data_IF_798092514531
#
_entry.id   IF_798092514531
#
_cell.length_a   1.000
_cell.length_b   1.000
_cell.length_c   1.000
_cell.angle_alpha   90.00
_cell.angle_beta   90.00
_cell.angle_gamma   90.00
#
_symmetry.space_group_name_H-M   'P 1'
#
loop_
_entity.id
_entity.type
_entity.pdbx_description
1 polymer ?
#
# COMPACT_ATOMS: atom_id res chain seq x y z
N UNK A 1 2.94 -48.58 -24.93
CA UNK A 1 2.09 -47.82 -23.76
C UNK A 1 3.15 -47.07 -23.64
N UNK A 2 3.27 -45.51 -24.06
CA UNK A 2 4.06 -44.65 -23.82
C UNK A 2 3.74 -43.78 -22.51
N UNK A 3 3.71 -43.71 -21.13
CA UNK A 3 4.04 -43.02 -19.67
C UNK A 3 4.44 -41.54 -20.16
N UNK A 4 3.25 -40.60 -20.45
CA UNK A 4 3.41 -38.91 -20.61
C UNK A 4 3.37 -38.45 -18.88
N UNK A 5 4.89 -38.74 -18.13
CA UNK A 5 5.10 -37.81 -17.17
C UNK A 5 4.75 -36.41 -17.42
N UNK A 6 3.66 -35.99 -16.55
CA UNK A 6 3.50 -34.23 -16.70
C UNK A 6 3.96 -33.65 -15.54
N UNK A 7 5.57 -32.80 -15.59
CA UNK A 7 5.89 -32.16 -14.69
C UNK A 7 5.51 -31.20 -14.44
N UNK A 8 4.80 -31.11 -13.38
CA UNK A 8 4.02 -29.99 -12.84
C UNK A 8 5.06 -28.97 -12.50
N UNK A 9 5.57 -28.01 -12.94
CA UNK A 9 6.42 -26.76 -12.34
C UNK A 9 6.09 -26.17 -11.03
N UNK A 10 6.37 -26.72 -10.12
CA UNK A 10 5.91 -25.81 -8.59
C UNK A 10 6.61 -24.42 -9.03
N UNK A 11 6.25 -23.83 -9.37
CA UNK A 11 7.13 -22.30 -9.54
C UNK A 11 5.62 -21.31 -8.05
N UNK A 12 4.98 -21.86 -7.87
CA UNK A 12 4.38 -21.28 -6.65
C UNK A 12 5.01 -21.27 -5.11
N UNK A 13 5.60 -21.93 -5.08
CA UNK A 13 6.08 -21.58 -3.77
C UNK A 13 7.31 -21.02 -3.12
N UNK A 14 7.98 -20.90 -4.40
CA UNK A 14 9.20 -19.12 -3.67
C UNK A 14 8.92 -18.17 -3.48
N UNK A 15 7.52 -17.57 -4.63
CA UNK A 15 7.05 -16.67 -4.27
C UNK A 15 6.20 -15.98 -3.46
N UNK A 16 5.53 -17.32 -2.98
CA UNK A 16 4.76 -17.20 -1.45
C UNK A 16 5.53 -17.33 -0.40
N UNK A 17 6.66 -18.25 -0.43
CA UNK A 17 7.72 -17.78 0.71
C UNK A 17 8.10 -17.00 1.00
N UNK A 18 8.37 -15.56 -0.01
CA UNK A 18 9.25 -14.69 -0.09
C UNK A 18 7.96 -13.63 0.11
N UNK A 19 6.84 -13.74 0.13
CA UNK A 19 5.68 -12.77 0.36
C UNK A 19 5.48 -12.64 1.91
N UNK A 20 5.30 -14.22 2.64
CA UNK A 20 5.65 -14.58 4.11
C UNK A 20 6.55 -13.93 4.49
N UNK A 21 8.36 -13.85 3.93
CA UNK A 21 8.90 -13.35 4.85
C UNK A 21 8.59 -11.77 4.89
N UNK A 22 8.38 -11.03 3.51
CA UNK A 22 8.07 -9.63 3.92
C UNK A 22 7.46 -9.03 4.61
N UNK A 23 5.98 -9.71 4.47
CA UNK A 23 4.60 -9.88 5.83
C UNK A 23 5.31 -9.84 6.98
N UNK A 24 6.24 -11.01 7.33
CA UNK A 24 6.84 -10.90 8.47
C UNK A 24 7.53 -9.96 8.89
N UNK A 25 8.66 -9.26 8.01
CA UNK A 25 9.53 -7.74 8.34
C UNK A 25 8.85 -6.86 8.83
N UNK A 26 7.67 -6.80 7.81
CA UNK A 26 6.31 -5.43 7.91
C UNK A 26 6.13 -5.50 9.45
N UNK A 27 5.73 -6.49 9.93
CA UNK A 27 5.12 -7.23 11.10
C UNK A 27 5.47 -6.35 11.99
N UNK A 28 6.90 -6.69 12.33
CA UNK A 28 8.27 -6.76 13.06
C UNK A 28 8.63 -5.02 13.30
N UNK A 29 8.41 -4.13 12.09
CA UNK A 29 8.65 -3.15 11.77
C UNK A 29 8.57 -2.02 13.43
N UNK A 30 9.58 -1.56 13.74
CA UNK A 30 8.75 -0.63 15.09
C UNK A 30 8.91 1.29 14.11
N UNK A 31 9.30 1.36 12.78
CA UNK A 31 9.20 2.43 12.32
C UNK A 31 8.98 2.50 10.35
N UNK A 32 8.06 2.84 10.30
CA UNK A 32 8.10 3.27 8.40
C UNK A 32 8.17 4.87 8.29
N UNK A 33 9.18 5.00 7.28
CA UNK A 33 9.03 6.54 6.67
C UNK A 33 9.00 6.60 5.25
N UNK A 34 8.29 7.33 4.41
CA UNK A 34 8.49 6.74 2.66
C UNK A 34 7.70 8.22 2.36
N UNK A 35 7.93 8.70 1.62
CA UNK A 35 7.98 10.02 0.29
C UNK A 35 6.75 8.92 -0.54
N UNK A 36 5.74 9.75 -0.78
CA UNK A 36 4.55 8.61 -1.85
C UNK A 36 4.12 10.09 -2.49
N UNK A 37 3.94 9.70 -4.10
CA UNK A 37 3.52 10.16 -4.80
C UNK A 37 1.47 9.27 -5.04
N UNK A 38 0.70 10.13 -4.96
CA UNK A 38 -0.66 9.17 -4.65
C UNK A 38 -1.71 10.30 -5.72
N UNK A 39 -1.64 9.24 -6.90
CA UNK A 39 -2.41 9.79 -7.87
C UNK A 39 -4.34 8.81 -7.38
N UNK A 40 -5.26 9.83 -7.15
CA UNK A 40 -7.16 9.12 -7.03
C UNK A 40 -7.57 9.32 -8.31
N UNK A 41 -7.84 8.62 -8.69
CA UNK A 41 -8.94 8.47 -10.17
C UNK A 41 -11.06 8.35 -9.57
N UNK A 42 -11.38 9.33 -9.22
CA UNK A 42 -12.51 9.04 -9.15
C UNK A 42 -13.87 9.30 -10.26
N UNK A 43 -12.85 9.16 -11.38
CA UNK A 43 -13.74 9.19 -12.62
C UNK A 43 -13.59 11.31 -13.55
N UNK A 44 -14.62 12.01 -12.77
CA UNK A 44 -14.55 12.97 -13.26
C UNK A 44 -13.26 13.72 -12.76
N UNK A 45 -12.76 13.42 -11.59
CA UNK A 45 -11.63 14.23 -11.56
C UNK A 45 -10.15 13.60 -10.51
N UNK A 46 -9.39 13.69 -11.38
CA UNK A 46 -8.00 12.81 -11.22
C UNK A 46 -7.40 13.59 -9.86
N UNK A 47 -6.42 13.48 -8.92
CA UNK A 47 -6.18 14.74 -7.77
C UNK A 47 -4.41 13.74 -7.77
N UNK A 48 -3.75 14.14 -8.10
CA UNK A 48 -2.47 13.77 -7.53
C UNK A 48 -1.79 14.87 -6.46
N UNK A 49 -1.27 13.89 -5.52
CA UNK A 49 -0.44 14.37 -4.48
C UNK A 49 0.88 14.08 -3.53
N UNK A 50 1.65 14.55 -3.82
CA UNK A 50 2.58 14.38 -3.18
C UNK A 50 2.51 14.44 -1.39
N UNK A 51 2.92 13.63 -0.39
CA UNK A 51 2.78 13.51 0.66
C UNK A 51 4.44 12.71 1.37
N UNK A 52 4.26 13.04 2.73
CA UNK A 52 5.46 12.46 3.76
C UNK A 52 4.74 11.26 4.64
N UNK A 53 4.89 10.07 4.44
CA UNK A 53 4.87 9.47 5.43
C UNK A 53 5.68 9.27 7.11
N UNK A 54 5.48 9.25 8.03
CA UNK A 54 6.18 8.79 9.24
C UNK A 54 4.93 8.06 10.22
N UNK A 55 5.43 7.09 10.70
CA UNK A 55 4.87 5.92 11.77
C UNK A 55 5.14 4.77 11.93
N UNK A 56 3.93 4.03 12.50
CA UNK A 56 4.03 2.19 12.86
C UNK A 56 2.69 1.25 12.43
N UNK A 57 2.99 0.19 13.20
CA UNK A 57 1.69 -0.13 12.78
C UNK A 57 0.33 0.06 13.21
N UNK A 58 0.90 1.13 14.55
CA UNK A 58 -0.77 1.30 15.33
C UNK A 58 -0.77 3.22 15.08
N UNK A 59 0.33 3.43 14.41
CA UNK A 59 0.10 5.12 14.36
C UNK A 59 0.66 5.82 13.39
N UNK A 60 0.20 5.82 12.45
CA UNK A 60 0.96 7.07 11.13
C UNK A 60 0.63 8.47 10.82
N UNK A 61 1.29 9.57 10.76
CA UNK A 61 0.75 10.50 10.10
C UNK A 61 1.53 10.31 8.37
N UNK A 62 0.06 11.15 7.67
CA UNK A 62 0.39 11.84 6.40
C UNK A 62 1.00 13.21 6.22
N UNK A 63 1.41 13.79 5.67
CA UNK A 63 1.07 15.53 5.57
C UNK A 63 2.04 15.58 4.13
N UNK A 64 0.78 16.24 3.54
CA UNK A 64 1.02 16.60 2.33
C UNK A 64 2.26 17.87 1.90
N UNK A 65 2.90 17.67 0.89
CA UNK A 65 4.46 18.07 0.39
C UNK A 65 3.80 18.63 -0.76
N UNK A 66 2.77 17.87 -1.67
CA UNK A 66 2.49 18.66 -3.28
C UNK A 66 0.78 18.57 -3.31
N UNK A 67 -0.29 19.83 -3.69
CA UNK A 67 0.10 20.74 -4.24
C UNK A 67 0.42 21.62 -3.32
N UNK A 68 1.13 22.99 -3.41
CA UNK A 68 1.72 23.95 -2.56
C UNK A 68 0.54 24.49 -1.88
N UNK A 69 -0.98 24.84 -2.74
CA UNK A 69 -2.27 25.52 -2.03
C UNK A 69 -2.18 24.42 -0.80
N UNK A 70 -2.52 23.62 -0.31
CA UNK A 70 -2.54 22.28 0.96
C UNK A 70 -1.41 21.83 1.46
N UNK A 71 -0.31 22.38 1.36
CA UNK A 71 0.79 21.84 1.82
C UNK A 71 1.25 22.03 3.36
N UNK A 72 1.07 21.16 3.84
CA UNK A 72 1.10 21.11 5.59
C UNK A 72 -0.13 20.46 5.82
N UNK A 73 -0.79 19.89 5.10
CA UNK A 73 -2.61 19.71 5.63
C UNK A 73 -1.82 18.04 6.32
N UNK A 74 -2.11 17.60 7.70
CA UNK A 74 -1.84 16.60 7.78
C UNK A 74 -2.68 15.44 8.24
N UNK A 75 -3.02 14.04 8.11
CA UNK A 75 -3.43 13.16 8.59
C UNK A 75 -3.25 12.23 8.97
N UNK A 76 -3.46 12.20 10.33
CA UNK A 76 -3.40 11.48 11.51
C UNK A 76 -3.79 9.83 11.87
N UNK A 77 -3.65 9.14 11.27
CA UNK A 77 -4.34 7.70 11.78
C UNK A 77 -4.01 6.74 13.31
N UNK A 78 -4.84 6.59 14.12
CA UNK A 78 -4.84 5.75 15.14
C UNK A 78 -5.79 5.15 15.79
N UNK A 79 -5.87 3.71 15.89
CA UNK A 79 -6.75 2.98 16.22
C UNK A 79 -8.20 2.82 15.12
N UNK A 80 -7.66 2.98 13.48
CA UNK A 80 -9.02 2.77 13.35
C UNK A 80 -9.57 4.69 12.37
N UNK A 81 -9.30 5.46 13.78
CA UNK A 81 -9.70 6.94 13.32
C UNK A 81 -8.79 7.58 12.68
N UNK A 82 -9.27 9.06 11.98
CA UNK A 82 -8.39 9.39 11.27
C UNK A 82 -8.89 10.84 11.45
N UNK A 83 -7.66 11.65 12.03
CA UNK A 83 -7.80 13.30 12.17
C UNK A 83 -7.14 13.84 11.70
N UNK A 84 -7.89 14.76 10.57
CA UNK A 84 -7.26 15.86 9.72
C UNK A 84 -6.82 16.96 10.74
N UNK A 85 -5.49 17.36 10.53
CA UNK A 85 -5.20 18.54 10.72
C UNK A 85 -4.22 19.71 9.88
N UNK A 86 -4.87 21.28 9.86
CA UNK A 86 -4.29 21.92 8.85
C UNK A 86 -4.31 23.52 9.92
N UNK A 87 -3.60 24.20 9.73
CA UNK A 87 -3.10 24.93 10.67
C UNK A 87 -3.56 25.09 12.26
N UNK A 88 -3.28 24.07 12.67
CA UNK A 88 -3.43 24.21 14.40
C UNK A 88 -5.25 23.82 14.45
N UNK A 89 -5.70 23.71 13.61
CA UNK A 89 -7.29 23.44 13.49
C UNK A 89 -7.38 21.69 12.84
N UNK A 90 -7.96 20.73 14.18
CA UNK A 90 -8.33 19.55 14.05
C UNK A 90 -9.63 19.56 13.86
N UNK A 91 -9.60 17.96 12.21
CA UNK A 91 -11.16 18.00 11.86
C UNK A 91 -10.98 16.60 12.05
N UNK A 92 -11.89 16.12 13.17
CA UNK A 92 -12.21 14.80 12.90
C UNK A 92 -13.14 14.73 11.66
N UNK A 93 -12.69 13.51 11.27
CA UNK A 93 -13.25 12.88 9.93
C UNK A 93 -14.06 11.67 10.29
N UNK A 94 -14.45 11.04 11.95
CA UNK A 94 -14.97 9.79 12.12
C UNK A 94 -13.91 8.61 11.60
N UNK A 95 -14.31 7.53 12.00
CA UNK A 95 -13.72 6.34 11.43
C UNK A 95 -13.48 6.00 10.32
N UNK A 96 -12.29 5.44 10.05
CA UNK A 96 -12.04 4.98 8.43
C UNK A 96 -13.03 4.32 7.71
N UNK A 97 -14.20 4.82 8.18
CA UNK A 97 -15.19 4.54 6.73
C UNK A 97 -14.77 3.98 5.71
N UNK A 98 -15.34 2.99 5.04
CA UNK A 98 -14.37 2.07 3.62
C UNK A 98 -14.50 2.96 2.22
N UNK A 99 -14.00 4.54 2.92
CA UNK A 99 -13.67 5.37 1.58
C UNK A 99 -11.95 5.04 1.48
N UNK A 100 -12.07 5.17 -0.05
CA UNK A 100 -10.71 4.82 -0.21
C UNK A 100 -10.59 6.47 -1.07
N UNK A 101 -9.39 7.09 0.38
CA UNK A 101 -8.91 8.38 0.24
C UNK A 101 -7.85 8.81 0.44
N UNK A 102 -6.88 9.25 -0.61
CA UNK A 102 -5.05 9.13 -0.46
C UNK A 102 -4.97 10.00 0.66
N UNK A 103 -5.90 10.67 1.31
CA UNK A 103 -4.74 11.02 3.13
C UNK A 103 -5.16 9.82 3.92
N UNK A 104 -5.65 8.53 3.94
CA UNK A 104 -5.81 7.55 5.06
C UNK A 104 -5.12 6.44 3.77
N UNK A 105 -4.81 6.66 3.08
CA UNK A 105 -3.89 5.10 1.86
C UNK A 105 -3.00 4.49 2.64
N UNK A 106 -2.21 5.24 3.56
CA UNK A 106 -1.09 3.78 4.47
C UNK A 106 -1.52 3.17 5.44
N UNK A 107 -2.67 3.74 6.17
CA UNK A 107 -3.26 2.81 7.02
C UNK A 107 -3.67 1.16 6.48
N UNK A 108 -4.62 2.18 4.98
CA UNK A 108 -5.18 0.86 3.93
C UNK A 108 -4.23 -0.43 3.77
N UNK A 109 -3.10 0.61 2.95
CA UNK A 109 -1.80 -0.51 2.68
C UNK A 109 -1.27 -1.26 3.80
N UNK A 110 -0.97 -0.66 4.65
CA UNK A 110 -0.14 -1.34 5.99
C UNK A 110 -0.97 -2.28 6.33
N UNK A 111 -2.62 -2.15 6.46
CA UNK A 111 -3.70 -3.59 7.15
C UNK A 111 -3.02 -4.62 5.98
N UNK A 112 -3.35 -4.45 4.42
CA UNK A 112 -3.22 -5.41 3.98
C UNK A 112 -2.03 -6.15 3.88
N UNK A 113 -1.08 -5.64 4.09
CA UNK A 113 0.64 -5.84 4.66
C UNK A 113 0.57 -6.83 5.55
N UNK A 114 0.05 -6.45 6.46
CA UNK A 114 0.32 -7.19 7.97
C UNK A 114 -0.38 -8.41 7.68
N UNK A 115 -2.00 -8.04 7.85
CA UNK A 115 -3.26 -8.85 7.37
C UNK A 115 -3.96 -9.54 6.88
N UNK A 116 -3.79 -8.87 5.14
CA UNK A 116 -4.86 -8.96 4.27
C UNK A 116 -4.91 -10.28 3.95
N UNK A 117 -5.90 -10.52 3.45
CA UNK A 117 -5.96 -11.85 2.46
C UNK A 117 -4.89 -12.21 1.18
N UNK A 118 -3.78 -12.78 1.27
CA UNK A 118 -3.14 -12.82 -0.16
C UNK A 118 -3.67 -13.98 -1.34
N UNK A 119 -4.39 -13.03 -2.36
CA UNK A 119 -5.31 -13.96 -3.20
C UNK A 119 -4.03 -14.61 -4.22
N UNK A 120 -3.47 -13.92 -4.53
CA UNK A 120 -2.04 -14.32 -5.54
C UNK A 120 -0.85 -13.14 -5.52
N UNK A 121 0.31 -13.99 -5.81
CA UNK A 121 1.73 -13.45 -5.96
C UNK A 121 2.55 -13.78 -6.93
N UNK A 122 2.83 -13.15 -7.51
CA UNK A 122 3.77 -13.23 -9.20
C UNK A 122 5.33 -11.98 -8.88
N UNK A 123 6.06 -12.37 -9.59
CA UNK A 123 7.07 -11.98 -10.11
C UNK A 123 7.42 -11.36 -11.23
N UNK A 124 7.44 -10.21 -11.08
CA UNK A 124 7.06 -8.96 -12.35
C UNK A 124 8.42 -8.28 -12.40
N UNK A 125 8.56 -7.52 -13.73
CA UNK A 125 9.80 -6.35 -14.41
C UNK A 125 8.89 -5.28 -14.11
N UNK A 126 9.42 -4.12 -12.93
CA UNK A 126 9.35 -3.05 -13.39
C UNK A 126 9.76 -2.03 -14.16
N UNK A 127 9.70 -0.78 -13.75
CA UNK A 127 10.30 -0.04 -14.10
C UNK A 127 11.98 0.35 -13.45
N UNK A 128 11.94 -0.10 -12.23
CA UNK A 128 12.66 0.21 -10.90
C UNK A 128 13.70 -0.97 -10.91
N UNK A 129 12.99 -2.16 -11.50
CA UNK A 129 13.44 -3.51 -11.41
C UNK A 129 12.43 -4.46 -11.37
N UNK A 130 12.82 -6.13 -10.59
CA UNK A 130 12.49 -6.63 -10.28
C UNK A 130 11.54 -6.39 -8.96
N UNK A 131 10.14 -7.22 -9.27
CA UNK A 131 9.46 -6.86 -7.89
C UNK A 131 8.88 -8.35 -7.59
N UNK A 132 8.06 -8.17 -6.21
CA UNK A 132 7.38 -9.11 -5.75
C UNK A 132 5.39 -8.71 -5.81
N UNK A 133 4.77 -8.70 -6.90
CA UNK A 133 3.61 -8.69 -6.56
C UNK A 133 2.97 -9.21 -5.88
N UNK A 134 1.93 -8.40 -5.00
CA UNK A 134 1.25 -9.23 -3.84
C UNK A 134 -0.08 -8.54 -3.87
N UNK A 135 -1.37 -9.75 -4.08
CA UNK A 135 -2.42 -8.88 -4.52
C UNK A 135 -3.08 -9.86 -3.19
N UNK A 136 -3.96 -8.71 -2.60
CA UNK A 136 -4.68 -8.64 -1.31
C UNK A 136 -6.08 -8.36 -1.59
N UNK A 137 -7.00 -9.17 -0.84
CA UNK A 137 -8.22 -8.60 -0.66
C UNK A 137 -8.51 -8.20 0.45
N UNK A 138 -9.54 -7.14 0.80
CA UNK A 138 -10.15 -6.05 1.96
C UNK A 138 -11.43 -6.71 2.21
N UNK A 139 -12.46 -6.20 1.04
CA UNK A 139 -14.06 -7.07 1.04
C UNK A 139 -13.99 -7.42 -0.85
N UNK A 140 -15.36 -7.90 -0.30
CA UNK A 140 -15.67 -8.12 -2.04
C UNK A 140 -15.81 -7.18 -3.06
N UNK A 141 -15.44 -6.02 -2.64
CA UNK A 141 -15.34 -4.50 -3.38
C UNK A 141 -13.85 -4.22 -3.74
N UNK A 142 -12.93 -4.78 -2.51
CA UNK A 142 -11.39 -3.78 -2.67
C UNK A 142 -10.40 -4.97 -2.58
N UNK A 143 -9.88 -4.42 -3.43
CA UNK A 143 -8.49 -5.50 -3.85
C UNK A 143 -7.34 -4.44 -3.73
N UNK A 144 -6.33 -4.77 -3.84
CA UNK A 144 -5.23 -4.08 -3.92
C UNK A 144 -3.73 -4.57 -4.06
N UNK A 145 -3.12 -4.16 -5.21
CA UNK A 145 -1.86 -4.85 -5.35
C UNK A 145 -0.39 -4.09 -5.32
N UNK A 146 0.25 -4.96 -4.54
CA UNK A 146 1.79 -4.21 -4.01
C UNK A 146 2.53 -5.00 -4.73
N UNK A 147 3.41 -3.95 -4.96
CA UNK A 147 4.63 -4.09 -5.64
C UNK A 147 5.98 -4.19 -4.68
N UNK A 148 6.84 -5.34 -3.85
CA UNK A 148 8.01 -4.78 -3.53
C UNK A 148 9.18 -5.40 -4.05
N UNK A 149 10.46 -4.53 -4.18
CA UNK A 149 11.61 -5.43 -4.61
C UNK A 149 12.05 -5.97 -4.21
N UNK A 150 12.11 -6.94 -4.85
CA UNK A 150 12.86 -8.52 -4.54
C UNK A 150 14.38 -8.18 -3.83
N UNK A 151 15.29 -7.08 -3.92
CA UNK A 151 16.21 -7.00 -2.83
C UNK A 151 16.26 -6.61 -1.66
N UNK A 152 15.25 -5.40 -1.44
CA UNK A 152 15.20 -4.60 -0.58
C UNK A 152 13.96 -4.85 0.34
N UNK A 153 12.78 -5.91 -0.21
CA UNK A 153 11.81 -5.68 0.28
C UNK A 153 10.97 -5.02 0.41
N UNK A 154 11.19 -3.27 0.17
CA UNK A 154 10.29 -2.31 0.41
C UNK A 154 9.50 -2.15 -0.59
N UNK A 155 8.17 -1.23 -0.38
CA UNK A 155 7.03 -1.18 -1.21
C UNK A 155 7.86 -0.25 -2.26
N UNK A 156 7.33 -0.47 -3.58
CA UNK A 156 7.68 0.41 -4.71
C UNK A 156 6.78 0.91 -5.59
N UNK A 157 5.26 0.55 -5.30
CA UNK A 157 4.19 0.88 -6.06
C UNK A 157 3.10 -0.07 -5.36
N UNK A 158 2.13 0.60 -4.98
CA UNK A 158 0.65 0.29 -4.45
C UNK A 158 -0.52 0.45 -5.60
N UNK A 159 -1.45 -0.35 -6.06
CA UNK A 159 -3.20 0.13 -6.17
C UNK A 159 -4.02 -0.06 -5.88
N UNK A 160 -5.18 0.61 -5.39
CA UNK A 160 -5.85 -0.18 -4.83
C UNK A 160 -7.56 -0.29 -5.42
N UNK A 161 -8.38 -0.81 -5.75
CA UNK A 161 -9.35 -0.87 -6.95
C UNK A 161 -10.73 -1.29 -6.03
N UNK A 162 -11.35 -1.12 -6.59
CA UNK A 162 -13.12 -1.04 -6.18
C UNK A 162 -13.69 -1.30 -7.58
N UNK A 163 -14.55 -2.29 -7.04
CA UNK A 163 -15.03 -3.30 -8.18
C UNK A 163 -14.41 -3.58 -9.80
N UNK A 164 -13.04 -3.31 -9.55
CA UNK A 164 -11.98 -3.55 -10.63
C UNK A 164 -11.64 -2.65 -11.17
N UNK A 165 -12.40 -1.70 -10.82
CA UNK A 165 -11.53 0.07 -11.19
C UNK A 165 -10.57 0.49 -10.20
N UNK A 166 -9.64 0.98 -11.11
CA UNK A 166 -8.75 1.66 -10.12
C UNK A 166 -8.84 2.78 -9.53
N UNK A 167 -8.69 3.15 -8.24
CA UNK A 167 -9.47 4.43 -7.54
C UNK A 167 -8.19 4.93 -7.06
N UNK A 168 -6.99 3.96 -6.50
CA UNK A 168 -5.88 4.81 -6.23
C UNK A 168 -4.27 4.50 -6.47
N UNK A 169 -3.79 4.83 -7.19
CA UNK A 169 -1.86 4.45 -7.38
C UNK A 169 -1.41 5.42 -6.58
N UNK A 170 -0.20 4.50 -5.92
CA UNK A 170 0.52 5.16 -5.37
C UNK A 170 1.88 4.24 -5.57
N UNK A 171 2.97 6.01 -5.93
CA UNK A 171 4.54 5.36 -6.03
C UNK A 171 5.30 5.73 -5.00
N UNK A 172 6.38 4.65 -4.29
CA UNK A 172 7.04 5.39 -3.28
C UNK A 172 8.59 5.43 -3.35
N UNK A 173 8.97 6.30 -2.87
CA UNK A 173 10.56 7.49 -2.33
C UNK A 173 10.92 7.13 -1.23
N UNK A 174 12.08 7.13 -1.18
CA UNK A 174 12.63 7.10 0.04
C UNK A 174 12.40 6.46 0.93
N UNK A 175 12.26 5.19 0.93
CA UNK A 175 11.45 4.06 1.87
C UNK A 175 12.53 3.60 3.21
N UNK A 176 12.18 3.88 4.29
CA UNK A 176 13.02 3.49 5.52
C UNK A 176 11.90 2.60 6.58
N UNK A 177 12.04 1.07 6.34
CA UNK A 177 11.81 0.47 7.65
C UNK A 177 12.84 0.33 8.44
N UNK A 178 12.36 0.61 9.81
CA UNK A 178 13.36 -0.23 11.09
C UNK A 178 12.26 -0.42 12.32
#
# INVERSE_FOLDING_TARGET
MMTLALFLTACGGKSQDEAARIRQELQQAQSLTADLTVTADYGERVYTLGLRYEGDLERGTLTVTEPELIRGVTATTEAGSCTLTYDGVDFDTGDLAPGIRPMSVMALLMEQWCSGLVQSVSREQTEQGKALCVNTRYDEQITQSTWFDLQTHLPVRAEVYRNGKMMLSVAFADVTIS
#
